data_IF_393366368570
#
_entry.id   IF_393366368570
#
_cell.length_a   1.000
_cell.length_b   1.000
_cell.length_c   1.000
_cell.angle_alpha   90.00
_cell.angle_beta   90.00
_cell.angle_gamma   90.00
#
_symmetry.space_group_name_H-M   'P 1'
#
loop_
_entity.id
_entity.type
_entity.pdbx_description
1 polymer ?
#
# COMPACT_ATOMS: atom_id res chain seq x y z
N UNK A 1 -26.37 14.52 19.08
CA UNK A 1 -26.09 13.64 17.83
C UNK A 1 -27.37 14.11 16.73
N UNK A 2 -28.20 14.27 16.57
CA UNK A 2 -29.33 14.75 15.81
C UNK A 2 -29.30 16.35 15.12
N UNK A 3 -28.53 16.66 15.89
CA UNK A 3 -27.85 18.40 15.99
C UNK A 3 -27.15 18.37 15.16
N UNK A 4 -25.91 17.66 15.43
CA UNK A 4 -24.79 17.57 14.06
C UNK A 4 -24.86 17.50 13.01
N UNK A 5 -25.79 16.30 12.72
CA UNK A 5 -26.19 16.22 11.78
C UNK A 5 -27.18 17.03 10.88
N UNK A 6 -27.66 17.33 11.70
CA UNK A 6 -28.85 18.09 11.45
C UNK A 6 -28.52 20.03 10.77
N UNK A 7 -27.45 20.44 11.15
CA UNK A 7 -26.27 21.65 11.32
C UNK A 7 -25.02 22.12 11.18
N UNK A 8 -24.30 20.96 11.34
CA UNK A 8 -23.11 21.18 11.47
C UNK A 8 -22.52 20.46 10.34
N UNK A 9 -21.19 20.94 9.50
CA UNK A 9 -20.60 20.03 8.64
C UNK A 9 -20.11 18.71 8.86
N UNK A 10 -20.60 17.43 8.23
CA UNK A 10 -19.67 16.38 8.56
C UNK A 10 -19.34 15.62 7.40
N UNK A 11 -17.72 15.31 7.47
CA UNK A 11 -17.61 14.79 6.10
C UNK A 11 -16.89 13.23 6.58
N UNK A 12 -17.35 11.83 5.88
CA UNK A 12 -17.41 10.87 5.85
C UNK A 12 -16.17 10.74 4.81
N UNK A 13 -14.96 9.56 4.89
CA UNK A 13 -14.07 8.95 3.77
C UNK A 13 -14.03 7.73 4.40
N UNK A 14 -14.56 6.38 3.27
CA UNK A 14 -14.49 5.47 3.27
C UNK A 14 -13.52 4.75 2.31
N UNK A 15 -12.65 4.03 2.73
CA UNK A 15 -11.68 2.86 2.12
C UNK A 15 -13.28 2.21 1.04
N UNK A 16 -12.83 2.10 -0.31
CA UNK A 16 -13.14 1.13 -1.24
C UNK A 16 -12.57 0.13 -1.41
N UNK A 17 -12.45 -0.60 -0.26
CA UNK A 17 -11.59 -2.13 0.17
C UNK A 17 -12.21 -3.29 0.27
N UNK A 18 -11.50 -4.14 0.35
CA UNK A 18 -11.89 -5.63 0.25
C UNK A 18 -13.18 -5.65 0.89
N UNK A 19 -13.80 -5.07 2.01
CA UNK A 19 -15.24 -4.91 3.10
C UNK A 19 -16.05 -3.96 2.41
N UNK A 20 -15.40 -2.87 1.79
CA UNK A 20 -16.53 -2.15 1.00
C UNK A 20 -17.39 -2.65 -0.18
N UNK A 21 -18.30 -3.37 0.06
CA UNK A 21 -18.89 -3.93 -0.98
C UNK A 21 -20.17 -3.33 -1.65
N UNK A 22 -21.18 -4.13 -2.41
CA UNK A 22 -22.11 -3.62 -3.01
C UNK A 22 -23.05 -3.42 -1.99
N UNK A 23 -23.28 -4.21 -1.39
CA UNK A 23 -24.23 -4.17 0.24
C UNK A 23 -23.53 -2.65 1.22
N UNK A 24 -22.50 -2.70 1.05
CA UNK A 24 -22.04 -1.50 2.12
C UNK A 24 -22.34 -0.31 0.76
N UNK A 25 -22.02 0.00 -0.56
CA UNK A 25 -22.31 1.14 -0.94
C UNK A 25 -23.88 1.21 -0.56
N UNK A 26 -24.67 0.50 -0.98
CA UNK A 26 -26.00 0.68 -0.98
C UNK A 26 -26.69 1.23 0.47
N UNK A 27 -26.10 0.73 1.48
CA UNK A 27 -26.18 1.04 2.67
C UNK A 27 -25.59 2.80 3.57
N UNK A 28 -24.47 3.30 2.42
CA UNK A 28 -23.79 4.07 2.61
C UNK A 28 -24.86 5.33 1.78
N UNK A 29 -25.30 4.95 0.57
CA UNK A 29 -26.22 6.11 -0.29
C UNK A 29 -27.37 5.85 0.60
N UNK A 30 -28.28 5.14 0.83
CA UNK A 30 -29.44 5.36 1.98
C UNK A 30 -28.97 6.50 3.43
N UNK A 31 -28.07 6.45 3.90
CA UNK A 31 -27.36 6.85 5.05
C UNK A 31 -27.32 8.15 4.55
N UNK A 32 -27.07 8.18 3.35
CA UNK A 32 -26.65 9.99 2.49
C UNK A 32 -28.04 10.50 2.58
N UNK A 33 -28.52 9.65 1.72
CA UNK A 33 -30.17 9.92 1.49
C UNK A 33 -31.03 10.78 3.24
N UNK A 34 -30.50 10.24 4.02
CA UNK A 34 -30.84 10.40 5.44
C UNK A 34 -30.04 11.50 6.16
N UNK A 35 -29.44 11.94 5.42
CA UNK A 35 -28.06 12.76 5.70
C UNK A 35 -27.78 13.93 5.22
N UNK A 36 -28.96 15.11 4.85
CA UNK A 36 -28.50 15.90 3.42
C UNK A 36 -27.10 16.34 3.76
N UNK A 37 -26.66 17.03 5.18
CA UNK A 37 -25.59 17.74 4.99
C UNK A 37 -24.59 16.82 5.48
N UNK A 38 -24.31 15.78 5.22
CA UNK A 38 -23.38 14.63 5.35
C UNK A 38 -22.38 14.31 3.41
N UNK A 39 -21.26 15.23 4.12
CA UNK A 39 -20.47 14.76 2.60
C UNK A 39 -19.62 13.14 2.65
N UNK A 40 -20.07 12.71 1.86
CA UNK A 40 -20.17 11.28 1.81
C UNK A 40 -18.79 10.83 0.75
N UNK A 41 -17.94 10.55 0.74
CA UNK A 41 -16.41 9.82 -0.42
C UNK A 41 -16.27 8.43 -0.33
N UNK A 42 -16.23 7.90 -0.96
CA UNK A 42 -15.42 6.79 -1.19
C UNK A 42 -13.71 6.83 -1.83
N UNK A 43 -12.66 6.58 -0.78
CA UNK A 43 -11.34 6.85 -1.34
C UNK A 43 -10.82 5.46 -2.41
N UNK A 44 -11.21 5.64 -3.77
CA UNK A 44 -10.80 4.76 -4.41
C UNK A 44 -9.83 5.27 -5.22
N UNK A 45 -8.34 3.86 -4.99
CA UNK A 45 -6.98 3.99 -4.97
C UNK A 45 -7.09 2.85 -6.37
N UNK A 46 -7.06 3.48 -7.69
CA UNK A 46 -7.25 2.94 -8.82
C UNK A 46 -5.75 1.67 -9.07
N UNK A 47 -4.95 2.51 -8.62
CA UNK A 47 -3.19 1.55 -8.25
C UNK A 47 -3.42 0.29 -7.70
N UNK A 48 -4.14 -0.02 -6.97
CA UNK A 48 -4.02 -0.84 -5.57
C UNK A 48 -2.79 -0.48 -4.66
N UNK A 49 -2.62 -1.66 -3.90
CA UNK A 49 -1.19 -2.14 -3.19
C UNK A 49 -1.12 -1.13 -2.13
N UNK A 50 -1.52 -0.06 -1.75
CA UNK A 50 -2.21 0.48 -0.66
C UNK A 50 -3.58 0.87 -0.32
N UNK A 51 -3.87 0.94 1.09
CA UNK A 51 -4.99 0.66 1.29
C UNK A 51 -5.17 2.22 2.24
N UNK A 52 -6.40 2.51 2.11
CA UNK A 52 -6.70 3.80 2.81
C UNK A 52 -7.40 3.47 4.16
N UNK A 53 -6.51 3.20 5.39
CA UNK A 53 -6.65 2.72 6.13
C UNK A 53 -6.72 3.30 8.02
N UNK A 54 -6.85 4.61 7.64
CA UNK A 54 -7.44 5.54 8.90
C UNK A 54 -8.52 4.97 9.36
N UNK A 55 -8.59 4.87 10.88
CA UNK A 55 -9.59 5.16 11.71
C UNK A 55 -9.79 5.66 12.86
N UNK A 56 -10.06 7.44 12.35
CA UNK A 56 -9.93 8.57 12.95
C UNK A 56 -11.32 9.58 12.98
N UNK A 57 -11.64 9.45 13.96
CA UNK A 57 -12.91 10.70 13.92
C UNK A 57 -12.60 12.05 14.82
N UNK A 58 -13.13 13.63 14.33
CA UNK A 58 -12.56 14.33 14.81
C UNK A 58 -14.17 15.25 14.78
N UNK A 59 -14.36 15.75 15.91
CA UNK A 59 -15.39 16.52 16.24
C UNK A 59 -14.98 17.77 16.59
N UNK A 60 -15.03 18.95 16.38
CA UNK A 60 -14.92 20.32 16.37
C UNK A 60 -16.31 21.03 16.85
N UNK A 61 -15.83 22.03 18.10
CA UNK A 61 -16.83 22.68 18.55
C UNK A 61 -16.20 23.96 18.67
N UNK A 62 -17.16 24.93 19.37
CA UNK A 62 -16.60 26.25 19.23
C UNK A 62 -15.79 26.66 20.22
N UNK A 63 -14.92 26.06 21.52
CA UNK A 63 -13.82 25.75 22.20
C UNK A 63 -12.84 24.91 21.60
N UNK A 64 -13.00 24.00 21.44
CA UNK A 64 -11.85 22.90 20.62
C UNK A 64 -12.56 21.70 19.72
N UNK A 65 -12.11 20.71 20.26
CA UNK A 65 -12.35 19.54 19.74
C UNK A 65 -12.33 18.37 20.56
N UNK A 66 -12.66 17.05 19.79
CA UNK A 66 -12.17 15.74 20.32
C UNK A 66 -11.93 14.83 19.43
N UNK A 67 -10.52 14.31 19.31
CA UNK A 67 -10.06 13.01 18.36
C UNK A 67 -9.97 12.12 19.20
N UNK A 68 -10.71 10.85 18.56
CA UNK A 68 -10.94 9.52 18.38
C UNK A 68 -9.90 8.64 17.30
N UNK A 69 -8.93 8.38 17.64
CA UNK A 69 -8.34 7.76 16.77
C UNK A 69 -8.01 5.86 17.77
N UNK A 70 -7.98 4.96 16.67
CA UNK A 70 -8.02 3.59 16.94
C UNK A 70 -7.91 2.36 15.51
N UNK A 71 -8.02 1.14 16.33
CA UNK A 71 -8.27 0.08 15.67
C UNK A 71 -9.81 0.07 15.07
N UNK A 72 -10.64 0.19 15.06
CA UNK A 72 -12.28 -0.21 15.08
C UNK A 72 -12.39 0.14 13.55
N UNK A 73 -12.82 -0.30 12.84
CA UNK A 73 -13.38 0.10 11.54
C UNK A 73 -15.37 0.27 11.83
N UNK A 74 -15.79 1.45 10.72
CA UNK A 74 -16.82 1.99 11.17
C UNK A 74 -17.83 0.69 10.37
N UNK A 75 -17.67 -0.84 11.36
CA UNK A 75 -18.60 -2.03 10.93
C UNK A 75 -19.24 -2.08 12.52
N UNK A 76 -20.36 -2.71 12.50
CA UNK A 76 -21.00 -3.49 14.07
C UNK A 76 -19.83 -4.53 14.90
N UNK A 77 -18.81 -4.93 14.27
CA UNK A 77 -17.85 -5.51 14.83
C UNK A 77 -17.00 -4.37 14.88
N UNK A 78 -16.30 -3.26 14.69
CA UNK A 78 -15.52 -2.40 15.08
C UNK A 78 -15.75 -1.33 16.45
N UNK A 79 -17.40 -1.59 16.21
CA UNK A 79 -17.81 -0.39 16.73
C UNK A 79 -18.67 -1.47 18.28
N UNK A 80 -18.98 -2.75 18.18
CA UNK A 80 -19.64 -3.21 19.68
C UNK A 80 -18.89 -4.69 20.09
N UNK A 81 -18.65 -5.21 19.19
CA UNK A 81 -18.05 -6.72 19.36
C UNK A 81 -16.75 -7.28 19.60
N UNK A 82 -16.19 -6.73 18.52
CA UNK A 82 -14.59 -7.01 19.09
C UNK A 82 -13.60 -6.10 19.71
N UNK A 83 -12.55 -6.76 20.51
CA UNK A 83 -11.87 -6.22 21.14
C UNK A 83 -10.62 -5.17 20.64
N UNK A 84 -11.18 -3.84 20.40
CA UNK A 84 -10.43 -2.53 19.90
C UNK A 84 -9.79 -1.85 21.33
N UNK A 85 -9.10 -1.20 20.43
CA UNK A 85 -8.19 -0.27 21.04
C UNK A 85 -8.33 1.48 20.48
N UNK A 86 -8.74 2.51 22.01
CA UNK A 86 -9.06 3.72 21.18
C UNK A 86 -8.19 4.46 22.04
N UNK A 87 -7.99 5.68 21.37
CA UNK A 87 -7.04 6.72 22.26
C UNK A 87 -8.05 8.04 21.37
N UNK A 88 -9.12 8.48 23.20
CA UNK A 88 -9.44 9.62 23.01
C UNK A 88 -8.42 11.04 23.09
N UNK A 89 -8.42 11.87 22.69
CA UNK A 89 -7.72 13.15 22.72
C UNK A 89 -8.49 14.56 22.92
N UNK A 90 -8.64 14.98 23.88
CA UNK A 90 -9.13 16.78 23.98
C UNK A 90 -7.97 17.79 23.33
N UNK A 91 -9.07 18.44 22.00
CA UNK A 91 -8.11 19.37 21.86
C UNK A 91 -8.06 20.91 21.76
N UNK A 92 -7.43 21.84 21.60
CA UNK A 92 -7.75 22.98 21.96
C UNK A 92 -8.10 23.52 21.09
N UNK A 93 -8.66 24.90 20.76
CA UNK A 93 -9.41 25.58 20.01
C UNK A 93 -8.40 26.04 18.59
N UNK A 94 -7.30 26.26 19.18
CA UNK A 94 -5.96 26.22 18.13
C UNK A 94 -5.94 24.79 17.33
N UNK A 95 -5.38 24.30 17.79
CA UNK A 95 -5.17 22.89 17.59
C UNK A 95 -6.45 22.45 16.51
N UNK A 96 -7.11 22.00 17.15
CA UNK A 96 -8.94 21.93 16.17
C UNK A 96 -9.05 22.55 14.71
N UNK A 97 -8.44 23.85 14.62
CA UNK A 97 -8.19 25.21 13.78
C UNK A 97 -7.07 24.56 12.61
N UNK A 98 -6.11 23.96 13.60
CA UNK A 98 -5.25 23.60 12.62
C UNK A 98 -4.75 22.12 12.15
N UNK A 99 -5.55 21.19 12.60
CA UNK A 99 -6.12 19.53 11.88
C UNK A 99 -7.51 20.10 11.12
N UNK A 100 -8.14 20.98 11.23
CA UNK A 100 -8.86 21.07 10.30
C UNK A 100 -8.74 21.53 8.69
N UNK A 101 -7.67 22.38 9.15
CA UNK A 101 -6.72 23.15 7.84
C UNK A 101 -6.05 21.62 7.22
N UNK A 102 -5.24 20.97 7.62
CA UNK A 102 -4.54 19.74 7.78
C UNK A 102 -5.48 18.95 6.52
N UNK A 103 -6.69 18.75 7.32
CA UNK A 103 -7.68 17.43 7.11
C UNK A 103 -8.31 18.40 5.18
N UNK A 104 -8.35 19.37 5.65
CA UNK A 104 -9.16 20.10 4.08
C UNK A 104 -8.18 19.94 3.02
N UNK A 105 -6.81 20.55 3.26
CA UNK A 105 -5.58 20.31 2.43
C UNK A 105 -5.54 18.75 2.19
N UNK A 106 -5.80 17.95 2.52
CA UNK A 106 -5.50 16.29 2.21
C UNK A 106 -6.96 16.18 1.35
N UNK A 107 -7.87 16.47 1.85
CA UNK A 107 -8.92 16.33 1.00
C UNK A 107 -8.96 16.96 -0.70
N UNK A 108 -8.30 18.06 -0.44
CA UNK A 108 -8.02 19.21 -2.01
C UNK A 108 -6.50 17.78 -2.92
N UNK A 109 -5.92 17.68 -2.09
CA UNK A 109 -4.65 17.06 -2.79
C UNK A 109 -5.08 15.63 -3.06
N UNK A 110 -5.79 14.77 -2.33
CA UNK A 110 -6.68 13.58 -3.03
C UNK A 110 -7.68 13.58 -3.77
N UNK A 111 -8.38 14.73 -4.16
CA UNK A 111 -10.09 15.04 -5.33
C UNK A 111 -10.07 14.04 -5.38
N UNK A 112 -9.26 13.65 -6.56
CA UNK A 112 -9.08 12.85 -7.61
C UNK A 112 -9.17 11.28 -7.27
N UNK A 113 -9.27 10.55 -5.91
CA UNK A 113 -9.69 9.72 -5.31
C UNK A 113 -10.66 9.63 -4.49
N UNK A 114 -11.24 10.93 -4.14
CA UNK A 114 -12.33 11.34 -3.63
C UNK A 114 -13.24 10.75 -4.28
N UNK A 115 -14.10 10.04 -4.52
CA UNK A 115 -15.62 9.61 -5.46
C UNK A 115 -16.64 9.10 -4.99
N UNK A 116 -17.83 10.23 -5.65
CA UNK A 116 -19.03 10.50 -4.97
C UNK A 116 -19.61 8.51 -4.79
N UNK A 117 -20.60 7.91 -4.10
CA UNK A 117 -21.03 6.17 -3.97
C UNK A 117 -22.19 6.47 -5.44
N UNK A 118 -21.97 6.99 -6.18
CA UNK A 118 -22.85 6.72 -7.35
C UNK A 118 -21.61 7.05 -8.93
N UNK A 119 -20.32 7.35 -8.65
CA UNK A 119 -19.44 7.25 -9.32
C UNK A 119 -19.50 5.75 -10.30
N UNK A 120 -19.64 5.41 -11.47
CA UNK A 120 -19.04 4.23 -12.09
C UNK A 120 -18.40 3.24 -11.50
N UNK A 121 -17.17 3.95 -11.39
CA UNK A 121 -15.97 3.18 -10.88
C UNK A 121 -16.15 2.87 -9.43
N UNK A 122 -17.03 3.36 -8.39
CA UNK A 122 -17.03 2.78 -7.04
C UNK A 122 -18.01 1.79 -7.48
N UNK A 123 -18.88 1.87 -8.17
CA UNK A 123 -19.71 0.81 -8.90
C UNK A 123 -18.85 -0.54 -8.79
N UNK A 124 -18.27 -0.37 -9.88
CA UNK A 124 -17.60 -1.29 -10.28
C UNK A 124 -16.41 -1.92 -9.58
N UNK A 125 -15.58 -1.42 -8.18
CA UNK A 125 -15.16 -2.07 -7.75
C UNK A 125 -15.73 -2.68 -6.45
N UNK A 126 -17.00 -1.94 -6.14
CA UNK A 126 -17.82 -2.76 -5.01
C UNK A 126 -18.15 -3.88 -5.85
N UNK A 127 -18.43 -4.30 -6.71
CA UNK A 127 -18.75 -5.26 -7.20
C UNK A 127 -18.34 -6.49 -7.48
N UNK A 128 -15.79 -6.23 -7.71
CA UNK A 128 -15.54 -6.57 -7.23
C UNK A 128 -15.26 -7.22 -6.09
N UNK A 129 -15.16 -6.45 -5.07
CA UNK A 129 -15.28 -6.72 -3.78
C UNK A 129 -16.27 -7.61 -3.19
N UNK A 130 -17.58 -7.49 -3.59
CA UNK A 130 -18.17 -8.42 -2.94
C UNK A 130 -18.41 -10.05 -3.66
N UNK A 131 -17.76 -10.04 -4.72
CA UNK A 131 -17.36 -11.53 -5.31
C UNK A 131 -16.32 -11.95 -4.39
N UNK A 132 -15.07 -11.10 -4.14
CA UNK A 132 -13.88 -11.82 -3.44
C UNK A 132 -14.63 -12.25 -1.78
N UNK A 133 -15.66 -11.63 -1.64
CA UNK A 133 -15.99 -11.63 -0.27
C UNK A 133 -16.63 -12.91 0.16
N UNK A 134 -17.88 -13.35 -1.03
CA UNK A 134 -18.38 -14.41 -1.49
C UNK A 134 -17.53 -15.79 -1.29
N UNK A 135 -16.30 -15.28 -1.73
CA UNK A 135 -14.48 -16.86 -2.36
C UNK A 135 -14.85 -16.71 -0.83
N UNK A 136 -14.57 -16.11 -0.08
CA UNK A 136 -13.76 -15.68 1.08
C UNK A 136 -15.00 -16.80 1.86
N UNK A 137 -16.13 -16.08 2.37
CA UNK A 137 -17.31 -16.53 2.90
C UNK A 137 -17.32 -18.27 2.71
N UNK A 138 -17.24 -18.77 1.48
CA UNK A 138 -17.75 -20.05 0.69
C UNK A 138 -16.27 -20.88 1.23
N UNK A 139 -15.58 -20.49 1.38
CA UNK A 139 -13.89 -21.50 1.94
C UNK A 139 -14.01 -20.94 3.13
N UNK A 140 -14.54 -20.19 4.28
CA UNK A 140 -14.57 -20.15 5.48
C UNK A 140 -15.10 -21.64 6.00
N UNK A 141 -16.86 -21.80 5.37
CA UNK A 141 -18.02 -22.43 5.88
C UNK A 141 -17.50 -23.98 5.48
N UNK A 142 -16.84 -24.00 4.30
CA UNK A 142 -16.05 -25.31 3.94
C UNK A 142 -15.32 -25.98 5.06
N UNK A 143 -14.87 -25.62 5.86
CA UNK A 143 -13.67 -26.19 7.08
C UNK A 143 -12.74 -26.91 6.41
N UNK A 144 -11.67 -26.16 6.29
CA UNK A 144 -10.32 -27.14 5.80
C UNK A 144 -9.39 -25.49 6.85
N UNK A 145 -8.82 -25.91 7.93
CA UNK A 145 -8.07 -25.11 8.59
C UNK A 145 -6.76 -24.58 7.73
N UNK A 146 -6.39 -25.51 6.48
CA UNK A 146 -5.18 -24.95 5.61
C UNK A 146 -5.97 -24.04 4.58
N UNK A 147 -7.36 -24.42 4.52
CA UNK A 147 -7.94 -23.04 3.88
C UNK A 147 -8.07 -22.07 4.54
N UNK A 148 -8.37 -21.72 5.39
CA UNK A 148 -8.45 -20.54 6.36
C UNK A 148 -7.71 -19.90 6.82
N UNK A 149 -6.02 -20.86 6.68
CA UNK A 149 -4.90 -20.23 6.21
C UNK A 149 -4.09 -19.26 5.00
N UNK A 150 -4.90 -20.79 3.73
CA UNK A 150 -4.74 -19.95 2.71
C UNK A 150 -5.55 -19.14 2.30
N UNK A 151 -6.44 -18.84 3.25
CA UNK A 151 -7.74 -17.37 2.70
C UNK A 151 -6.54 -16.27 3.57
N UNK A 152 -6.26 -16.54 4.79
CA UNK A 152 -5.30 -15.36 5.53
C UNK A 152 -3.96 -15.04 4.35
N UNK A 153 -3.81 -15.99 3.97
CA UNK A 153 -2.57 -15.94 2.94
C UNK A 153 -3.03 -15.25 1.15
N UNK A 154 -4.18 -16.01 1.20
CA UNK A 154 -4.79 -14.96 0.09
C UNK A 154 -5.70 -13.54 0.16
N UNK A 155 -6.12 -13.21 1.44
CA UNK A 155 -6.35 -12.29 1.66
C UNK A 155 -5.10 -11.49 2.28
N UNK A 156 -3.87 -11.70 2.60
CA UNK A 156 -2.62 -11.20 2.47
C UNK A 156 -2.11 -10.79 1.14
N UNK A 157 -2.61 -11.32 0.46
CA UNK A 157 -2.21 -12.33 -1.47
C UNK A 157 -3.00 -11.01 -1.91
N UNK A 158 -4.17 -10.92 -1.09
CA UNK A 158 -5.39 -9.81 -2.13
C UNK A 158 -4.82 -8.30 -1.85
N UNK A 159 -4.16 -8.09 -0.87
CA UNK A 159 -3.87 -6.80 0.24
C UNK A 159 -2.50 -6.89 -0.77
N UNK A 160 -2.00 -7.89 -1.42
CA UNK A 160 -0.57 -8.23 -2.33
C UNK A 160 -1.17 -8.60 -3.20
N UNK A 161 -1.35 -8.33 -4.45
CA UNK A 161 -1.23 -8.40 -5.77
C UNK A 161 0.23 -7.85 -6.04
N UNK A 162 1.14 -9.05 -5.77
CA UNK A 162 2.66 -9.08 -6.05
C UNK A 162 3.29 -7.59 -6.01
N UNK A 163 3.66 -6.74 -4.65
CA UNK A 163 4.03 -5.10 -4.91
C UNK A 163 5.20 -5.89 -5.73
N UNK A 164 5.54 -4.74 -6.77
CA UNK A 164 6.92 -4.53 -6.78
C UNK A 164 7.60 -3.60 -6.55
N UNK A 165 9.01 -3.63 -6.07
CA UNK A 165 10.10 -2.86 -5.28
C UNK A 165 10.32 -2.15 -6.72
N UNK A 166 10.91 -0.43 -6.95
CA UNK A 166 11.70 -0.35 -8.00
C UNK A 166 12.84 0.31 -6.61
N UNK A 167 14.02 -0.32 -7.05
CA UNK A 167 14.80 0.73 -5.89
C UNK A 167 16.15 0.57 -7.19
N UNK A 168 16.16 2.43 -7.32
CA UNK A 168 18.03 2.54 -7.35
C UNK A 168 19.27 2.40 -6.61
N UNK A 169 20.21 1.87 -7.31
CA UNK A 169 21.26 1.50 -6.51
C UNK A 169 22.06 2.56 -6.69
N UNK A 170 22.47 2.93 -5.10
CA UNK A 170 23.29 3.99 -5.11
C UNK A 170 25.06 3.60 -5.38
N UNK A 171 25.74 4.78 -5.94
CA UNK A 171 27.23 4.39 -6.39
C UNK A 171 28.48 4.08 -5.11
N UNK A 172 27.84 4.39 -3.83
CA UNK A 172 28.93 4.22 -3.00
C UNK A 172 29.25 2.67 -2.31
N UNK A 173 28.46 1.71 -2.89
CA UNK A 173 28.72 0.17 -2.02
C UNK A 173 28.63 -1.02 -3.61
N UNK A 174 29.06 -0.92 -3.80
CA UNK A 174 29.41 -1.90 -4.87
C UNK A 174 28.97 -3.45 -4.69
N UNK A 175 28.23 -4.09 -5.06
CA UNK A 175 27.66 -5.85 -4.45
C UNK A 175 26.09 -5.45 -4.18
N UNK A 176 25.50 -3.73 -3.27
CA UNK A 176 24.94 -4.16 -2.40
C UNK A 176 23.85 -3.48 -2.77
N UNK A 177 22.51 -4.16 -2.09
CA UNK A 177 21.60 -2.84 -2.70
C UNK A 177 20.77 -2.33 -1.09
N UNK A 178 21.38 -1.09 -0.74
CA UNK A 178 20.76 -0.52 0.29
C UNK A 178 19.11 -0.18 0.47
N UNK A 179 18.48 -0.61 1.24
CA UNK A 179 17.23 -0.75 1.28
C UNK A 179 16.98 0.17 2.64
N UNK A 180 16.20 1.35 2.55
CA UNK A 180 15.98 2.38 4.13
C UNK A 180 14.85 1.12 4.72
N UNK A 181 15.03 2.12 6.22
CA UNK A 181 14.19 1.06 7.12
C UNK A 181 12.78 0.63 6.59
N UNK A 182 12.20 1.39 6.04
CA UNK A 182 10.40 1.52 6.08
C UNK A 182 10.34 0.52 4.19
N UNK A 183 11.75 0.59 3.13
CA UNK A 183 11.64 -0.87 2.66
C UNK A 183 11.73 -2.38 3.07
N UNK A 184 12.61 -2.03 4.42
CA UNK A 184 12.93 -3.00 4.55
C UNK A 184 12.16 -4.07 5.31
N UNK A 185 11.82 -3.06 6.31
CA UNK A 185 10.20 -3.76 7.73
C UNK A 185 9.24 -3.42 6.21
N UNK A 186 9.04 -2.96 5.54
CA UNK A 186 7.51 -2.45 4.89
C UNK A 186 7.31 -3.65 3.31
N UNK A 187 8.28 -3.89 2.62
CA UNK A 187 8.55 -4.45 1.73
C UNK A 187 9.09 -6.31 1.85
N UNK A 188 9.86 -5.97 2.38
CA UNK A 188 10.79 -7.56 2.87
C UNK A 188 10.26 -8.27 4.12
N UNK A 189 9.38 -7.24 4.87
CA UNK A 189 8.80 -8.25 6.24
C UNK A 189 9.79 -8.39 7.35
N UNK A 190 11.13 -7.75 7.39
CA UNK A 190 11.96 -7.25 8.40
C UNK A 190 11.41 -6.77 9.56
N UNK A 191 11.89 -7.72 10.81
CA UNK A 191 11.27 -7.19 12.16
C UNK A 191 12.96 -6.79 12.49
N UNK A 192 12.78 -5.62 13.12
CA UNK A 192 13.90 -5.31 13.60
C UNK A 192 14.51 -6.22 14.87
N UNK A 193 15.69 -6.81 15.12
CA UNK A 193 15.89 -7.66 15.91
C UNK A 193 15.33 -9.26 16.19
N UNK A 194 15.14 -9.72 14.59
CA UNK A 194 14.50 -10.63 14.51
C UNK A 194 15.39 -11.05 13.47
N UNK A 195 15.77 -12.41 13.42
CA UNK A 195 16.37 -12.83 12.11
C UNK A 195 15.24 -13.31 10.93
N UNK A 196 15.43 -12.98 10.01
CA UNK A 196 14.42 -13.15 9.17
C UNK A 196 15.44 -13.64 7.60
N UNK A 197 14.84 -15.02 6.97
CA UNK A 197 15.22 -15.49 5.54
C UNK A 197 14.75 -15.27 4.42
N UNK A 198 15.32 -14.83 3.92
CA UNK A 198 14.85 -14.25 2.55
C UNK A 198 15.12 -15.05 1.58
N UNK A 199 14.29 -15.70 0.19
CA UNK A 199 15.24 -16.29 -0.52
C UNK A 199 15.12 -15.28 -2.24
N UNK A 200 16.23 -15.16 -2.70
CA UNK A 200 15.48 -14.37 -4.25
C UNK A 200 15.80 -15.04 -5.31
N UNK A 201 15.17 -14.41 -6.33
CA UNK A 201 15.38 -15.62 -7.70
C UNK A 201 15.45 -14.48 -8.69
N UNK A 202 16.62 -14.23 -9.30
CA UNK A 202 16.94 -13.78 -10.34
C UNK A 202 16.55 -14.16 -11.42
N UNK A 203 15.40 -13.42 -12.35
CA UNK A 203 15.27 -13.25 -13.81
C UNK A 203 15.91 -13.14 -15.00
N UNK A 204 15.98 -13.69 -15.68
CA UNK A 204 17.46 -13.63 -16.86
C UNK A 204 16.57 -12.61 -17.59
N UNK A 205 17.09 -11.63 -19.07
CA UNK A 205 16.27 -11.51 -19.76
C UNK A 205 15.24 -12.43 -20.58
N UNK A 206 15.92 -13.35 -21.10
CA UNK A 206 15.10 -14.91 -21.85
C UNK A 206 13.68 -15.42 -20.42
N UNK A 207 13.66 -14.71 -19.38
CA UNK A 207 12.71 -14.83 -18.50
C UNK A 207 13.03 -16.36 -17.59
N UNK A 208 14.17 -16.74 -17.55
CA UNK A 208 14.38 -18.23 -16.94
C UNK A 208 14.88 -17.80 -15.90
N UNK A 209 15.10 -18.29 -14.24
CA UNK A 209 14.91 -18.23 -13.21
C UNK A 209 16.39 -19.09 -13.11
N UNK A 210 17.55 -17.60 -12.77
CA UNK A 210 18.53 -18.34 -11.48
C UNK A 210 18.72 -19.21 -10.16
N UNK A 211 19.74 -20.06 -9.73
CA UNK A 211 19.19 -20.60 -8.46
C UNK A 211 19.11 -19.41 -7.88
N UNK A 212 18.16 -20.18 -6.20
CA UNK A 212 17.77 -19.27 -5.56
C UNK A 212 19.08 -18.73 -4.60
N UNK A 213 18.72 -17.63 -4.40
CA UNK A 213 20.21 -17.19 -3.46
C UNK A 213 19.39 -16.91 -2.01
N UNK A 214 19.74 -17.56 -1.35
CA UNK A 214 19.45 -17.48 0.41
C UNK A 214 20.37 -16.28 0.98
N UNK A 215 19.63 -15.27 1.41
CA UNK A 215 19.69 -13.97 2.00
C UNK A 215 19.20 -14.36 3.69
N UNK A 216 19.83 -14.14 4.38
CA UNK A 216 19.74 -13.51 5.88
C UNK A 216 20.36 -11.99 6.27
N UNK A 217 18.96 -11.52 6.78
CA UNK A 217 18.42 -10.70 7.19
C UNK A 217 18.73 -10.27 8.86
N UNK A 218 19.90 -9.59 8.81
CA UNK A 218 20.32 -9.26 10.24
C UNK A 218 20.41 -8.07 10.31
N UNK A 219 19.05 -7.59 11.11
CA UNK A 219 18.77 -6.17 11.86
C UNK A 219 19.71 -5.84 12.88
N UNK A 220 20.83 -5.39 12.96
CA UNK A 220 21.47 -4.92 14.30
C UNK A 220 20.67 -3.59 14.40
N UNK A 221 21.59 -2.96 15.38
CA UNK A 221 20.84 -1.88 16.08
C UNK A 221 21.63 -0.55 14.83
N UNK A 222 22.35 -0.89 14.08
CA UNK A 222 23.13 -0.27 12.89
C UNK A 222 22.14 0.14 12.16
N UNK A 223 21.97 1.33 11.13
CA UNK A 223 21.12 1.93 9.86
C UNK A 223 21.64 1.10 8.95
N UNK A 224 22.00 -0.41 8.67
CA UNK A 224 22.37 -0.81 7.29
C UNK A 224 21.54 -1.38 6.77
N UNK A 225 20.23 -1.67 6.81
CA UNK A 225 19.31 -2.07 5.96
C UNK A 225 19.80 -2.62 4.66
N UNK A 226 20.57 -4.07 4.37
CA UNK A 226 20.55 -4.08 2.77
C UNK A 226 20.10 -5.46 2.50
N UNK A 227 20.48 -6.11 1.59
CA UNK A 227 20.93 -7.33 1.06
C UNK A 227 21.82 -7.55 -0.53
N UNK A 228 22.69 -8.14 -0.17
CA UNK A 228 23.34 -8.54 -1.36
C UNK A 228 22.73 -9.46 -1.99
N UNK A 229 23.18 -8.87 -3.25
CA UNK A 229 21.91 -9.72 -4.64
C UNK A 229 22.93 -10.06 -5.43
N UNK A 230 22.90 -11.05 -5.94
CA UNK A 230 24.17 -12.15 -6.80
C UNK A 230 24.19 -11.07 -7.69
N UNK A 231 23.41 -10.37 -8.91
CA UNK A 231 23.41 -10.21 -9.81
C UNK A 231 24.32 -8.91 -10.51
N UNK A 232 24.76 -8.29 -8.72
CA UNK A 232 25.78 -6.79 -8.37
C UNK A 232 26.59 -7.08 -8.15
N UNK A 233 27.20 -8.67 -8.04
CA UNK A 233 27.80 -9.14 -7.46
C UNK A 233 29.56 -8.60 -8.59
N UNK A 234 30.44 -8.31 -8.04
CA UNK A 234 32.00 -8.13 -8.65
C UNK A 234 31.30 -7.21 -9.87
N UNK A 235 30.55 -6.27 -10.05
CA UNK A 235 30.30 -5.29 -10.64
C UNK A 235 30.58 -3.98 -11.11
N UNK A 236 31.05 -3.20 -11.79
CA UNK A 236 31.84 -1.56 -11.72
C UNK A 236 29.90 -1.07 -11.43
N UNK A 237 30.29 -0.50 -10.56
CA UNK A 237 29.25 0.70 -10.94
C UNK A 237 29.00 1.98 -12.21
N UNK A 238 28.08 2.57 -12.74
CA UNK A 238 28.54 3.04 -13.87
C UNK A 238 28.54 4.68 -13.37
N UNK A 239 29.65 5.07 -14.15
CA UNK A 239 30.36 6.35 -13.32
C UNK A 239 29.40 7.53 -13.80
N UNK A 240 28.04 8.09 -14.46
CA UNK A 240 27.53 8.82 -14.86
C UNK A 240 25.77 8.20 -14.61
N UNK A 241 25.75 7.13 -14.03
CA UNK A 241 24.23 6.87 -13.91
C UNK A 241 24.55 5.49 -13.15
N UNK A 242 23.49 4.45 -12.98
CA UNK A 242 23.05 3.69 -12.06
C UNK A 242 22.28 2.46 -12.21
N UNK A 243 22.29 1.33 -11.42
CA UNK A 243 21.13 0.46 -11.96
C UNK A 243 19.87 0.73 -11.30
N UNK A 244 19.05 -0.27 -11.41
CA UNK A 244 17.79 -0.50 -11.49
C UNK A 244 17.49 -1.54 -11.04
N UNK A 245 17.30 -1.80 -9.48
CA UNK A 245 16.94 -3.51 -9.38
C UNK A 245 15.19 -3.14 -9.62
N UNK A 246 14.46 -4.31 -10.14
CA UNK A 246 13.32 -4.26 -9.79
C UNK A 246 12.62 -5.67 -9.31
N UNK A 247 12.21 -5.66 -8.17
CA UNK A 247 11.68 -7.09 -7.63
C UNK A 247 10.02 -7.42 -7.69
N UNK A 248 9.57 -8.30 -7.68
CA UNK A 248 8.24 -8.31 -7.60
C UNK A 248 8.46 -9.60 -5.83
N UNK A 249 7.52 -9.56 -5.19
CA UNK A 249 7.53 -10.75 -4.74
C UNK A 249 6.50 -11.21 -4.76
N UNK A 250 6.78 -12.72 -4.94
CA UNK A 250 5.95 -13.76 -5.18
C UNK A 250 5.63 -15.20 -3.79
N UNK A 251 6.07 -14.40 -2.96
CA UNK A 251 5.58 -15.31 -1.63
C UNK A 251 5.73 -14.50 -0.27
N UNK A 252 5.80 -15.04 0.95
CA UNK A 252 5.99 -14.46 2.29
C UNK A 252 7.54 -13.82 2.44
N UNK A 253 8.47 -14.65 1.92
CA UNK A 253 9.75 -14.06 2.19
C UNK A 253 10.63 -14.47 0.79
N UNK A 254 9.66 -14.69 -0.59
CA UNK A 254 10.18 -15.13 -1.65
C UNK A 254 9.69 -14.21 -2.98
N UNK A 255 11.22 -13.80 -3.50
CA UNK A 255 10.58 -12.67 -4.68
C UNK A 255 11.83 -13.44 -5.61
N UNK A 256 11.06 -12.77 -6.70
CA UNK A 256 11.85 -12.77 -8.16
C UNK A 256 12.27 -11.04 -8.29
N UNK A 257 13.50 -10.76 -8.91
CA UNK A 257 14.06 -9.77 -9.20
C UNK A 257 14.81 -9.89 -10.56
N UNK A 258 14.74 -8.55 -11.10
CA UNK A 258 15.68 -8.34 -12.43
C UNK A 258 16.81 -7.17 -12.43
N UNK A 259 18.06 -6.71 -12.36
CA UNK A 259 19.00 -5.88 -12.63
C UNK A 259 18.98 -5.60 -13.88
N UNK A 260 18.42 -4.17 -13.96
CA UNK A 260 18.16 -3.34 -15.22
C UNK A 260 20.02 -2.40 -15.11
N UNK A 261 20.27 -2.56 -16.22
CA UNK A 261 21.63 -1.63 -16.41
C UNK A 261 21.32 -0.66 -17.48
N UNK A 262 21.85 0.33 -17.41
CA UNK A 262 21.99 1.78 -18.56
C UNK A 262 22.53 1.46 -19.83
N UNK A 263 21.82 1.75 -20.47
CA UNK A 263 21.33 2.14 -22.22
C UNK A 263 20.35 0.14 -22.53
N UNK A 264 20.43 -0.49 -21.44
CA UNK A 264 19.11 -1.40 -21.90
C UNK A 264 18.03 -0.66 -21.67
N UNK A 265 17.22 -1.46 -22.75
CA UNK A 265 15.45 -0.81 -23.03
C UNK A 265 14.69 -0.59 -21.51
N UNK A 266 14.65 -1.79 -20.56
CA UNK A 266 13.75 -1.87 -19.73
C UNK A 266 14.28 -0.82 -18.62
N UNK A 267 15.63 -0.22 -18.83
CA UNK A 267 16.34 0.70 -17.65
C UNK A 267 15.66 1.66 -18.03
N UNK A 268 15.73 2.08 -19.03
CA UNK A 268 15.65 3.54 -19.94
C UNK A 268 13.70 3.67 -19.73
N UNK A 269 13.45 2.77 -20.15
CA UNK A 269 11.76 2.58 -20.12
C UNK A 269 10.95 3.19 -18.18
N UNK A 270 11.59 2.64 -16.97
CA UNK A 270 11.63 2.33 -15.60
C UNK A 270 11.94 3.52 -15.51
N UNK A 271 13.27 3.75 -15.86
CA UNK A 271 13.81 5.41 -14.99
C UNK A 271 12.84 6.08 -16.02
N UNK A 272 12.51 6.50 -16.84
CA UNK A 272 11.59 7.75 -17.33
C UNK A 272 9.94 7.33 -16.72
N UNK A 273 9.56 6.57 -15.84
CA UNK A 273 8.27 6.25 -15.14
C UNK A 273 8.64 6.68 -13.71
N UNK A 274 9.95 6.29 -13.43
CA UNK A 274 10.28 7.13 -12.11
C UNK A 274 10.31 8.34 -12.02
N UNK A 275 11.33 9.00 -12.78
CA UNK A 275 11.17 10.91 -13.43
C UNK A 275 9.79 11.42 -13.51
N UNK A 276 8.97 10.74 -13.95
CA UNK A 276 7.66 11.26 -14.74
C UNK A 276 6.95 11.18 -12.97
N UNK A 277 7.03 10.50 -12.18
CA UNK A 277 6.15 10.34 -10.92
C UNK A 277 6.29 10.44 -9.68
N UNK A 278 8.02 10.23 -9.66
CA UNK A 278 8.34 10.20 -8.56
C UNK A 278 9.59 11.13 -8.24
N UNK A 279 8.98 12.59 -7.18
CA UNK A 279 10.01 13.41 -7.52
C UNK A 279 11.00 13.34 -6.07
N UNK A 280 12.32 13.31 -6.13
CA UNK A 280 13.61 13.28 -5.14
C UNK A 280 14.23 14.79 -4.96
N UNK A 281 14.35 15.05 -4.39
CA UNK A 281 15.13 16.44 -4.11
C UNK A 281 16.52 15.78 -4.10
N UNK A 282 17.74 16.47 -4.65
CA UNK A 282 19.12 16.38 -4.73
C UNK A 282 19.62 14.78 -5.60
N UNK A 283 20.24 14.14 -4.65
CA UNK A 283 20.56 12.91 -5.11
C UNK A 283 20.79 11.81 -4.62
N UNK A 284 19.05 12.09 -4.12
CA UNK A 284 18.50 10.94 -3.20
C UNK A 284 17.86 9.20 -4.53
N UNK A 285 18.59 8.79 -3.76
CA UNK A 285 18.55 7.29 -4.54
C UNK A 285 16.67 6.67 -4.38
N UNK A 286 15.89 6.68 -5.35
CA UNK A 286 14.35 6.04 -4.82
C UNK A 286 13.77 4.46 -4.78
N UNK A 287 13.18 4.39 -4.06
CA UNK A 287 12.94 3.14 -3.53
C UNK A 287 11.11 3.23 -3.93
N UNK A 288 10.58 3.10 -4.56
CA UNK A 288 8.91 2.90 -4.90
C UNK A 288 8.18 1.80 -4.96
N UNK A 289 7.28 1.59 -4.03
CA UNK A 289 6.89 0.01 -4.23
C UNK A 289 5.32 1.01 -5.19
N UNK A 290 5.35 0.05 -6.16
CA UNK A 290 4.32 -0.01 -7.40
C UNK A 290 3.64 -1.29 -7.54
N UNK A 291 2.38 -1.41 -8.66
CA UNK A 291 1.67 -2.25 -8.79
C UNK A 291 1.95 -3.05 -9.92
N UNK A 292 1.67 -4.19 -10.37
CA UNK A 292 1.89 -5.23 -11.46
C UNK A 292 1.55 -4.17 -12.87
N UNK A 293 0.48 -3.56 -12.67
CA UNK A 293 -0.31 -2.82 -13.79
C UNK A 293 0.65 -1.75 -13.89
N UNK A 294 1.14 -0.71 -12.95
CA UNK A 294 2.43 0.69 -13.00
C UNK A 294 3.83 -0.14 -13.81
N UNK A 295 4.22 -1.49 -13.81
CA UNK A 295 5.00 -2.10 -14.61
C UNK A 295 5.32 -2.49 -15.69
N UNK A 296 3.73 -2.76 -15.90
CA UNK A 296 3.06 -3.44 -17.42
C UNK A 296 3.14 -1.84 -18.15
N UNK A 297 2.80 -1.00 -17.31
CA UNK A 297 2.54 0.20 -18.46
C UNK A 297 3.75 1.06 -18.37
N UNK A 298 5.20 0.90 -17.45
CA UNK A 298 6.12 1.38 -17.60
C UNK A 298 6.97 0.33 -18.57
N UNK A 299 7.24 -0.75 -18.73
CA UNK A 299 7.83 -1.76 -19.14
C UNK A 299 7.01 -2.74 -19.74
N UNK A 300 6.51 -2.66 -20.85
CA UNK A 300 5.67 -4.07 -21.36
C UNK A 300 6.09 -4.77 -21.29
N UNK A 301 7.65 -5.32 -22.09
CA UNK A 301 7.73 -6.69 -22.30
C UNK A 301 8.82 -6.99 -20.68
N UNK A 302 8.75 -6.90 -20.05
CA UNK A 302 9.25 -7.03 -18.71
C UNK A 302 9.34 -8.73 -18.00
N UNK A 303 10.64 -9.01 -18.20
CA UNK A 303 10.73 -10.95 -18.08
C UNK A 303 10.26 -11.32 -16.79
N UNK A 304 9.53 -10.96 -15.40
CA UNK A 304 8.89 -10.58 -13.91
C UNK A 304 7.72 -11.02 -14.65
N UNK A 305 7.37 -10.91 -15.82
CA UNK A 305 5.76 -11.26 -16.27
C UNK A 305 5.76 -12.21 -17.07
N UNK A 306 6.70 -12.91 -17.39
CA UNK A 306 6.53 -13.72 -18.72
C UNK A 306 6.56 -15.48 -17.96
N UNK A 307 5.70 -15.82 -16.90
CA UNK A 307 5.46 -17.03 -16.06
C UNK A 307 4.69 -16.66 -14.50
#
# INVERSE_FOLDING_TARGET
MRKLLATGHFQLVLGLDAITDTAAVAAIKTAKAALPNACVSLFYNPKGGVLYHPKTMFFKNAVGGTCLTGSGNLTLGGLRNNWEAFWKAEVSNADAAFLEAQWAKWVVDHKDNLLPPDDPRVTAQAALNAKTRARIQKAVKETDGEALAALEEEAAEAVSLNPFLIAEVPKNRPGQADFGIDTYQGFFGVTIGKPREVTFYQVKPNGSLAPPEYRHAVAVKSSNYRFEVEALSGRQHPENDHFILVFERIGKSEYKYVLLKPGEEGHMQVQKFLNDNYFVSGNSKRRVVVTQSDIRAAWADNPLLLH
#
